data_IF_570314825168
#
_entry.id   IF_570314825168
#
_cell.length_a   1.000
_cell.length_b   1.000
_cell.length_c   1.000
_cell.angle_alpha   90.00
_cell.angle_beta   90.00
_cell.angle_gamma   90.00
#
_symmetry.space_group_name_H-M   'P 1'
#
loop_
_entity.id
_entity.type
_entity.pdbx_description
1 polymer ?
#
# COMPACT_ATOMS: atom_id res chain seq x y z
N UNK A 1 14.67 16.32 -4.04
CA UNK A 1 15.54 16.62 -3.40
C UNK A 1 15.36 18.29 -4.04
N UNK A 2 14.97 19.65 -3.70
CA UNK A 2 14.66 20.60 -4.69
C UNK A 2 15.86 21.34 -4.28
N UNK A 3 16.98 21.55 -5.40
CA UNK A 3 17.79 22.59 -5.67
C UNK A 3 17.33 24.09 -5.85
N UNK A 4 17.78 24.86 -4.55
CA UNK A 4 17.14 25.79 -4.29
C UNK A 4 18.38 27.34 -4.62
N UNK A 5 18.02 27.71 -5.34
CA UNK A 5 19.51 29.32 -5.75
C UNK A 5 19.56 30.13 -4.70
N UNK A 6 20.11 30.99 -4.30
CA UNK A 6 21.09 31.35 -3.35
C UNK A 6 20.55 32.74 -3.10
N UNK A 7 19.71 33.09 -3.68
CA UNK A 7 18.57 34.42 -3.42
C UNK A 7 17.83 34.62 -2.70
N UNK A 8 16.59 33.16 -3.00
CA UNK A 8 15.58 32.40 -2.85
C UNK A 8 15.43 31.39 -1.30
N UNK A 9 16.83 31.68 -0.40
CA UNK A 9 16.98 30.51 0.07
C UNK A 9 15.91 31.06 1.43
N UNK A 10 15.78 32.60 2.04
CA UNK A 10 15.10 32.62 2.88
C UNK A 10 13.33 32.63 2.44
N UNK A 11 12.97 32.19 1.42
CA UNK A 11 11.29 31.97 1.05
C UNK A 11 11.28 30.56 0.86
N UNK A 12 12.46 29.41 0.24
CA UNK A 12 12.73 28.22 0.51
C UNK A 12 12.66 27.61 1.89
N UNK A 13 13.59 28.44 2.61
CA UNK A 13 13.45 27.76 4.70
C UNK A 13 11.98 28.19 4.79
N UNK A 14 11.56 29.27 4.87
CA UNK A 14 9.97 29.30 5.31
C UNK A 14 8.90 28.67 5.11
N UNK A 15 8.70 28.22 3.75
CA UNK A 15 7.80 27.39 3.01
C UNK A 15 8.29 25.97 3.79
N UNK A 16 9.61 26.07 3.63
CA UNK A 16 10.04 24.52 4.30
C UNK A 16 9.20 23.81 5.51
N UNK A 17 9.59 25.16 6.59
CA UNK A 17 9.00 25.34 7.80
C UNK A 17 7.74 25.41 8.16
N UNK A 18 6.84 25.90 7.47
CA UNK A 18 5.53 25.99 7.20
C UNK A 18 4.88 24.50 6.74
N UNK A 19 5.40 23.86 5.54
CA UNK A 19 4.93 22.54 5.22
C UNK A 19 5.12 21.70 6.47
N UNK A 20 6.07 21.52 7.31
CA UNK A 20 6.90 20.81 8.26
C UNK A 20 5.74 20.76 8.96
N UNK A 21 5.33 21.46 9.66
CA UNK A 21 3.95 21.90 10.77
C UNK A 21 3.15 21.76 10.46
N UNK A 22 2.51 22.00 9.25
CA UNK A 22 0.94 21.49 8.34
C UNK A 22 1.26 19.84 8.98
N UNK A 23 2.30 19.13 7.86
CA UNK A 23 2.63 17.66 8.32
C UNK A 23 2.51 17.25 9.69
N UNK A 24 3.36 17.87 10.41
CA UNK A 24 3.00 17.13 11.69
C UNK A 24 1.62 17.19 12.83
N UNK A 25 1.19 18.26 11.95
CA UNK A 25 -0.34 18.68 12.63
C UNK A 25 -1.15 17.74 12.14
N UNK A 26 -1.32 17.19 10.72
CA UNK A 26 -2.14 15.89 10.25
C UNK A 26 -1.54 14.68 11.22
N UNK A 27 -0.49 14.61 11.10
CA UNK A 27 0.27 13.24 11.51
C UNK A 27 -0.41 13.40 12.97
N UNK A 28 -0.20 14.36 13.79
CA UNK A 28 -0.92 14.37 14.97
C UNK A 28 -2.54 14.17 14.99
N UNK A 29 -3.63 14.49 14.48
CA UNK A 29 -4.58 14.02 13.93
C UNK A 29 -5.04 12.88 13.52
N UNK A 30 -4.22 12.62 12.79
CA UNK A 30 -4.98 11.31 11.82
C UNK A 30 -3.68 10.06 12.18
N UNK A 31 -2.89 10.39 12.59
CA UNK A 31 -1.96 9.09 13.60
C UNK A 31 -2.58 7.93 14.07
N UNK A 32 -3.79 8.33 15.06
CA UNK A 32 -5.31 7.25 15.50
C UNK A 32 -5.51 6.44 14.34
N UNK A 33 -5.72 6.55 12.93
CA UNK A 33 -5.92 6.32 12.10
C UNK A 33 -5.30 4.96 11.12
N UNK A 34 -3.64 5.07 11.51
CA UNK A 34 -3.15 4.28 10.78
C UNK A 34 -3.24 2.58 11.04
N UNK A 35 -3.82 2.06 10.54
CA UNK A 35 -3.47 1.12 10.55
C UNK A 35 -1.92 -0.02 10.99
N UNK A 36 -1.39 -0.13 11.96
CA UNK A 36 -0.35 -0.80 12.26
C UNK A 36 -0.43 -2.32 11.62
N UNK A 37 1.02 -2.79 10.73
CA UNK A 37 0.98 -4.06 10.04
C UNK A 37 0.30 -4.31 8.89
N UNK A 38 -0.67 -3.21 8.17
CA UNK A 38 -1.21 -3.44 7.06
C UNK A 38 -0.42 -4.15 6.25
N UNK A 39 0.42 -4.29 5.75
CA UNK A 39 1.39 -5.63 5.29
C UNK A 39 0.76 -6.79 5.43
N UNK A 40 0.88 -7.03 6.84
CA UNK A 40 0.56 -8.69 7.45
C UNK A 40 -0.79 -9.32 7.12
N UNK A 41 -1.77 -8.14 6.84
CA UNK A 41 -3.22 -8.31 6.76
C UNK A 41 -2.96 -8.49 5.03
N UNK A 42 -2.55 -7.71 4.34
CA UNK A 42 -1.87 -8.01 2.60
C UNK A 42 -2.04 -9.21 2.77
N UNK A 43 -0.63 -9.34 2.86
CA UNK A 43 0.40 -10.56 3.05
C UNK A 43 -0.55 -11.61 3.29
N UNK A 44 -1.23 -11.71 4.21
CA UNK A 44 -2.59 -12.71 5.10
C UNK A 44 -3.88 -13.04 3.75
N UNK A 45 -4.62 -11.95 3.24
CA UNK A 45 -4.99 -12.29 1.83
C UNK A 45 -5.38 -12.75 1.04
N UNK A 46 -3.64 -12.73 0.49
CA UNK A 46 -2.90 -12.52 -0.77
C UNK A 46 -3.42 -14.67 -0.43
N UNK A 47 -2.50 -14.96 0.79
CA UNK A 47 -2.50 -16.54 1.01
C UNK A 47 -3.86 -17.56 0.88
N UNK A 48 -4.92 -16.50 1.41
CA UNK A 48 -6.03 -16.65 1.72
C UNK A 48 -6.79 -17.11 0.30
N UNK A 49 -6.75 -15.86 -0.97
CA UNK A 49 -7.07 -16.04 -1.93
C UNK A 49 -6.35 -17.05 -2.81
N UNK A 50 -5.12 -17.24 -2.78
CA UNK A 50 -4.23 -18.77 -3.05
C UNK A 50 -5.30 -19.98 -2.94
N UNK A 51 -5.20 -20.08 -1.50
CA UNK A 51 -6.25 -21.15 -0.80
C UNK A 51 -7.04 -21.20 -1.75
N UNK A 52 -8.08 -20.08 -1.86
CA UNK A 52 -9.68 -20.26 -2.81
C UNK A 52 -9.23 -20.88 -3.77
N UNK A 53 -8.05 -20.01 -4.55
CA UNK A 53 -8.21 -20.60 -6.39
C UNK A 53 -7.73 -21.64 -6.15
N UNK A 54 -7.11 -22.62 -5.41
CA UNK A 54 -6.57 -23.88 -5.39
C UNK A 54 -8.30 -24.92 -5.44
N UNK A 55 -9.24 -24.52 -4.66
CA UNK A 55 -10.24 -24.77 -4.74
C UNK A 55 -11.08 -24.98 -6.24
N UNK A 56 -10.95 -23.22 -6.32
CA UNK A 56 -12.12 -22.84 -7.20
C UNK A 56 -11.37 -21.75 -8.66
N UNK A 57 -10.62 -22.68 -9.95
CA UNK A 57 -9.83 -22.05 -10.38
C UNK A 57 -10.56 -21.15 -11.78
N UNK A 58 -10.02 -20.20 -11.68
CA UNK A 58 -11.25 -18.79 -11.99
C UNK A 58 -11.55 -17.65 -10.99
N UNK A 59 -11.21 -17.94 -9.85
CA UNK A 59 -11.50 -17.03 -8.89
C UNK A 59 -10.60 -15.55 -9.13
N UNK A 60 -9.52 -15.74 -9.61
CA UNK A 60 -8.38 -14.53 -9.35
C UNK A 60 -9.17 -13.42 -11.02
N UNK A 61 -9.78 -14.36 -12.10
CA UNK A 61 -10.52 -12.95 -12.93
C UNK A 61 -11.60 -12.58 -12.24
N UNK A 62 -12.09 -12.79 -11.35
CA UNK A 62 -13.48 -11.75 -11.17
C UNK A 62 -12.79 -10.73 -9.67
N UNK A 63 -11.36 -11.02 -9.50
CA UNK A 63 -10.41 -9.95 -8.64
C UNK A 63 -9.67 -9.06 -9.39
N UNK A 64 -9.56 -9.56 -10.66
CA UNK A 64 -8.75 -8.63 -11.80
C UNK A 64 -9.13 -7.53 -11.67
N UNK A 65 -8.57 -6.09 -11.99
CA UNK A 65 -8.98 -4.86 -12.42
C UNK A 65 -9.05 -4.92 -13.93
N UNK A 66 -10.17 -4.86 -14.52
CA UNK A 66 -11.19 -4.35 -15.79
C UNK A 66 -11.95 -3.34 -15.83
N UNK A 67 -11.70 -2.37 -16.38
CA UNK A 67 -11.69 -1.07 -16.32
C UNK A 67 -13.34 -0.87 -17.22
N UNK A 68 -13.43 -1.72 -18.19
CA UNK A 68 -14.63 -2.40 -18.70
C UNK A 68 -15.95 -2.85 -17.37
N UNK A 69 -15.72 -3.94 -16.77
CA UNK A 69 -16.58 -3.94 -16.08
C UNK A 69 -17.17 -3.50 -14.59
N UNK A 70 -15.82 -2.66 -14.36
CA UNK A 70 -15.91 -1.70 -13.21
C UNK A 70 -16.64 -0.27 -13.41
N UNK A 71 -16.55 -0.30 -15.13
CA UNK A 71 -18.23 0.77 -15.53
C UNK A 71 -19.27 0.02 -15.98
N UNK A 72 -19.27 -1.43 -16.20
CA UNK A 72 -20.47 -2.17 -15.98
C UNK A 72 -20.97 -2.42 -14.61
N UNK A 73 -20.55 -2.03 -12.69
CA UNK A 73 -20.88 -1.77 -11.88
C UNK A 73 -20.36 -2.61 -10.94
N UNK A 74 -19.12 -3.45 -11.26
CA UNK A 74 -18.48 -4.40 -10.58
C UNK A 74 -17.00 -3.44 -9.77
N UNK A 75 -17.62 -2.42 -8.74
CA UNK A 75 -16.56 -1.09 -8.09
C UNK A 75 -15.65 -2.06 -7.22
N UNK A 76 -16.36 -3.41 -6.83
CA UNK A 76 -15.21 -3.99 -5.91
C UNK A 76 -13.63 -4.72 -6.71
N UNK A 77 -13.68 -4.57 -8.38
CA UNK A 77 -12.51 -4.58 -8.30
C UNK A 77 -11.43 -3.45 -8.37
N UNK A 78 -11.66 -2.46 -7.54
CA UNK A 78 -10.66 -1.15 -7.55
C UNK A 78 -10.21 -1.43 -6.21
N UNK A 79 -10.80 -2.76 -5.11
CA UNK A 79 -9.65 -3.01 -4.01
C UNK A 79 -9.54 -4.25 -4.00
N UNK A 80 -10.33 -5.19 -4.55
CA UNK A 80 -9.63 -6.15 -4.70
C UNK A 80 -8.53 -6.98 -5.37
N UNK A 81 -8.43 -6.29 -6.63
CA UNK A 81 -7.18 -6.37 -6.91
C UNK A 81 -5.70 -6.19 -6.16
N UNK A 82 -5.35 -6.02 -5.23
CA UNK A 82 -4.70 -5.86 -4.26
C UNK A 82 -4.26 -7.40 -3.57
N UNK A 83 -5.40 -8.06 -3.62
CA UNK A 83 -5.37 -9.37 -2.95
C UNK A 83 -5.21 -10.32 -3.66
N UNK A 84 -4.81 -10.00 -5.22
CA UNK A 84 -4.07 -11.25 -6.00
C UNK A 84 -3.14 -11.80 -5.69
N UNK A 85 -2.71 -13.24 -5.87
CA UNK A 85 -1.46 -13.67 -4.95
C UNK A 85 -0.27 -13.24 -6.30
N UNK A 86 1.16 -12.80 -5.59
CA UNK A 86 1.96 -12.09 -6.55
C UNK A 86 2.86 -13.52 -7.34
N UNK A 87 2.07 -14.81 -6.69
CA UNK A 87 2.65 -15.88 -7.50
C UNK A 87 1.60 -17.38 -7.66
N UNK A 88 1.83 -18.22 -8.51
CA UNK A 88 0.79 -18.91 -8.74
C UNK A 88 1.23 -20.68 -8.37
N UNK A 89 2.76 -20.63 -8.14
CA UNK A 89 3.37 -21.50 -7.75
C UNK A 89 3.36 -22.07 -6.61
N UNK A 90 2.77 -22.90 -5.92
CA UNK A 90 2.65 -23.52 -4.67
C UNK A 90 3.78 -22.66 -3.58
N UNK A 91 5.06 -23.14 -3.98
CA UNK A 91 6.64 -22.84 -3.53
C UNK A 91 6.93 -21.61 -3.62
N UNK A 92 6.61 -20.78 -4.83
CA UNK A 92 7.17 -19.24 -4.86
C UNK A 92 6.31 -18.52 -4.46
N UNK A 93 4.49 -18.57 -4.05
CA UNK A 93 4.34 -17.80 -2.86
C UNK A 93 4.43 -17.80 -1.73
N UNK A 94 4.91 -18.91 -0.86
CA UNK A 94 5.47 -18.75 0.41
C UNK A 94 6.18 -18.25 0.02
N UNK A 95 7.26 -18.34 -0.65
CA UNK A 95 8.79 -17.62 -1.01
C UNK A 95 8.34 -15.87 -0.88
N UNK A 96 7.77 -15.41 -2.01
CA UNK A 96 7.11 -14.31 -2.64
C UNK A 96 6.53 -13.29 -1.16
N UNK A 97 5.64 -14.16 -0.56
CA UNK A 97 4.56 -13.65 0.53
C UNK A 97 5.56 -13.18 1.60
N UNK A 98 6.63 -14.00 1.79
CA UNK A 98 7.45 -13.95 3.42
C UNK A 98 8.61 -12.41 2.54
N UNK A 99 9.10 -12.54 1.43
CA UNK A 99 9.80 -11.37 0.81
C UNK A 99 9.19 -10.13 1.36
N UNK A 100 7.48 -10.16 0.79
CA UNK A 100 6.51 -9.14 0.87
C UNK A 100 6.49 -8.29 2.35
N UNK A 101 6.41 -9.83 3.05
CA UNK A 101 5.83 -9.23 4.41
C UNK A 101 6.94 -8.31 4.88
N UNK A 102 8.41 -9.26 4.73
CA UNK A 102 9.83 -8.29 5.25
C UNK A 102 9.89 -6.60 5.02
N UNK A 103 9.82 -6.63 3.72
CA UNK A 103 9.92 -5.50 2.95
C UNK A 103 8.91 -4.73 3.17
N UNK A 104 7.69 -4.60 3.09
CA UNK A 104 6.29 -4.06 3.57
C UNK A 104 6.71 -4.09 5.35
N UNK A 105 7.00 -4.81 5.89
CA UNK A 105 7.19 -4.32 7.19
C UNK A 105 8.38 -3.30 7.35
N UNK A 106 9.76 -3.73 6.46
CA UNK A 106 10.65 -2.92 6.66
C UNK A 106 10.47 -1.23 6.28
N UNK A 107 9.67 -0.86 5.32
CA UNK A 107 8.98 0.25 4.72
C UNK A 107 7.88 0.78 5.69
N UNK A 108 7.24 0.18 6.77
CA UNK A 108 6.08 0.57 7.27
C UNK A 108 6.74 0.91 8.65
N UNK A 109 7.76 0.34 9.37
CA UNK A 109 9.14 0.95 10.15
C UNK A 109 9.54 2.03 9.82
N UNK A 110 10.17 1.78 8.80
CA UNK A 110 11.01 3.55 8.23
C UNK A 110 10.33 4.43 7.86
N UNK A 111 8.83 4.46 7.39
CA UNK A 111 8.07 5.66 7.11
C UNK A 111 6.95 5.85 8.27
N UNK A 112 6.73 4.95 9.35
CA UNK A 112 5.86 5.14 10.05
C UNK A 112 4.33 4.45 9.56
N UNK A 113 3.38 4.47 10.45
CA UNK A 113 2.65 3.52 9.45
C UNK A 113 1.61 4.45 9.14
N UNK A 114 1.39 5.98 9.91
CA UNK A 114 0.60 7.13 8.99
C UNK A 114 0.83 7.41 7.55
N UNK A 115 2.57 7.38 7.49
CA UNK A 115 3.06 7.66 6.09
C UNK A 115 2.99 6.88 5.06
N UNK A 116 2.34 5.13 5.51
CA UNK A 116 2.80 3.96 4.88
C UNK A 116 1.21 4.07 4.28
N UNK A 117 0.31 4.49 4.72
CA UNK A 117 -1.40 3.96 4.86
C UNK A 117 -1.85 5.15 3.89
N UNK A 118 -1.26 6.46 4.08
CA UNK A 118 -2.10 7.40 3.43
C UNK A 118 -1.59 8.78 2.69
#
# INVERSE_FOLDING_TARGET
MVKCKKADKFHCIFIGVIILKWLNKLERKYGRYAISGLMKYIVAANLAVFLLEVINPGLEANLMLIPQAVMAGQVWRLVTFILIPPATSAFWILFTLYFYYIIGMGLEQAWGSFKFNI
#
